data_IF_668936336292
#
_entry.id   IF_668936336292
#
_cell.length_a   1.000
_cell.length_b   1.000
_cell.length_c   1.000
_cell.angle_alpha   90.00
_cell.angle_beta   90.00
_cell.angle_gamma   90.00
#
_symmetry.space_group_name_H-M   'P 1'
#
loop_
_entity.id
_entity.type
_entity.pdbx_description
1 polymer ?
#
# COMPACT_ATOMS: atom_id res chain seq x y z
N UNK A 1 41.74 -10.66 -18.44
CA UNK A 1 41.61 -11.65 -17.62
C UNK A 1 41.06 -11.02 -16.55
N UNK A 2 39.84 -11.44 -15.72
CA UNK A 2 39.19 -10.36 -14.75
C UNK A 2 39.65 -11.72 -13.39
N UNK A 3 40.76 -10.89 -12.78
CA UNK A 3 41.40 -11.41 -11.30
C UNK A 3 39.78 -12.10 -10.29
N UNK A 4 39.81 -13.16 -10.70
CA UNK A 4 38.89 -14.10 -9.70
C UNK A 4 39.08 -14.09 -8.08
N UNK A 5 40.26 -13.44 -7.71
CA UNK A 5 40.65 -13.97 -6.02
C UNK A 5 40.53 -12.36 -5.69
N UNK A 6 39.91 -12.54 -4.37
CA UNK A 6 39.60 -11.26 -3.97
C UNK A 6 39.91 -11.84 -2.12
N UNK A 7 40.72 -10.47 -1.59
CA UNK A 7 41.15 -10.69 -0.26
C UNK A 7 40.13 -10.49 0.91
N UNK A 8 39.42 -11.32 1.04
CA UNK A 8 38.18 -11.60 1.99
C UNK A 8 39.37 -11.37 3.80
N UNK A 9 38.62 -10.67 4.58
CA UNK A 9 38.91 -11.02 5.83
C UNK A 9 39.05 -11.87 6.76
N UNK A 10 39.18 -12.89 7.38
CA UNK A 10 39.25 -13.90 8.27
C UNK A 10 38.21 -13.63 9.39
N UNK A 11 36.89 -14.02 9.35
CA UNK A 11 36.22 -12.76 10.25
C UNK A 11 36.08 -13.57 11.53
N UNK A 12 36.78 -14.82 11.78
CA UNK A 12 37.19 -15.72 12.70
C UNK A 12 38.23 -15.51 13.41
N UNK A 13 38.89 -15.08 12.86
CA UNK A 13 40.78 -14.76 13.09
C UNK A 13 39.79 -13.72 13.99
N UNK A 14 39.32 -12.62 13.45
CA UNK A 14 38.85 -11.41 14.12
C UNK A 14 38.29 -11.35 15.19
N UNK A 15 37.38 -12.77 15.48
CA UNK A 15 36.51 -12.37 16.56
C UNK A 15 37.24 -13.27 17.88
N UNK A 16 38.25 -14.41 17.01
CA UNK A 16 39.38 -14.75 18.16
C UNK A 16 40.60 -13.83 19.08
N UNK A 17 40.32 -12.65 17.87
CA UNK A 17 41.43 -11.23 18.48
C UNK A 17 40.66 -9.81 19.32
N UNK A 18 39.30 -9.90 19.10
CA UNK A 18 38.64 -8.50 19.09
C UNK A 18 37.46 -9.08 20.08
N UNK A 19 36.69 -10.40 20.81
CA UNK A 19 35.24 -11.05 20.71
C UNK A 19 34.38 -10.08 19.92
N UNK A 20 34.33 -9.51 18.46
CA UNK A 20 33.12 -9.27 17.94
C UNK A 20 31.87 -9.94 18.33
N UNK A 21 31.99 -11.32 18.33
CA UNK A 21 30.80 -12.00 18.10
C UNK A 21 29.75 -11.57 19.60
N UNK A 22 30.60 -11.49 20.79
CA UNK A 22 30.06 -11.05 21.97
C UNK A 22 29.79 -10.28 22.17
N UNK A 23 30.36 -9.44 21.48
CA UNK A 23 30.35 -7.81 21.30
C UNK A 23 30.88 -7.19 23.16
N UNK A 24 31.57 -7.77 23.60
CA UNK A 24 32.95 -7.77 24.82
C UNK A 24 34.20 -7.45 25.10
N UNK A 25 34.74 -7.41 23.89
CA UNK A 25 36.01 -7.04 23.39
C UNK A 25 36.17 -5.85 23.65
N UNK A 26 37.60 -5.60 22.82
CA UNK A 26 37.97 -3.93 22.89
C UNK A 26 36.92 -3.20 21.62
N UNK A 27 36.42 -3.59 21.06
CA UNK A 27 35.65 -2.68 20.38
C UNK A 27 34.00 -3.19 20.16
N UNK A 28 33.29 -2.30 21.50
CA UNK A 28 32.35 -3.11 21.84
C UNK A 28 31.30 -1.66 20.60
N UNK A 29 30.33 -2.52 19.89
CA UNK A 29 29.57 -1.76 19.28
C UNK A 29 28.41 -1.61 20.07
N UNK A 30 28.19 -0.28 20.10
CA UNK A 30 27.03 0.53 20.45
C UNK A 30 25.48 0.10 19.86
N UNK A 31 25.20 -1.29 20.00
CA UNK A 31 24.21 -1.52 19.17
C UNK A 31 22.28 -0.71 19.74
N UNK A 32 22.71 0.24 20.61
CA UNK A 32 21.41 1.05 20.98
C UNK A 32 20.40 1.90 19.64
N UNK A 33 20.99 2.45 18.72
CA UNK A 33 20.65 2.91 17.80
C UNK A 33 19.89 1.94 16.60
N UNK A 34 20.97 0.89 16.31
CA UNK A 34 20.65 0.11 15.57
C UNK A 34 18.89 -1.38 16.07
N UNK A 35 18.93 -1.27 17.13
CA UNK A 35 17.92 -2.02 17.61
C UNK A 35 16.20 -1.55 17.21
N UNK A 36 16.78 0.15 17.26
CA UNK A 36 15.41 0.87 16.79
C UNK A 36 14.86 0.19 15.23
N UNK A 37 16.12 -0.56 14.32
CA UNK A 37 16.04 -0.65 12.99
C UNK A 37 16.00 -2.59 13.08
N UNK A 38 15.55 -3.20 14.10
CA UNK A 38 15.38 -4.60 14.62
C UNK A 38 13.65 -4.01 14.82
N UNK A 39 13.10 -4.67 13.77
CA UNK A 39 11.83 -4.49 13.56
C UNK A 39 11.07 -6.00 12.85
N UNK A 40 9.97 -6.41 13.31
CA UNK A 40 9.43 -7.58 12.35
C UNK A 40 7.57 -7.24 12.42
N UNK A 41 7.14 -7.62 11.33
CA UNK A 41 5.68 -7.62 11.13
C UNK A 41 4.93 -8.66 10.53
N UNK A 42 4.45 -9.80 11.72
CA UNK A 42 3.87 -10.88 11.29
C UNK A 42 2.31 -11.13 10.92
N UNK A 43 1.68 -11.40 9.74
CA UNK A 43 0.55 -11.71 9.64
C UNK A 43 -0.12 -12.73 9.17
N UNK A 44 -1.15 -13.43 9.92
CA UNK A 44 -1.67 -14.65 9.54
C UNK A 44 -3.07 -14.53 9.40
N UNK A 45 -3.42 -15.01 8.18
CA UNK A 45 -4.33 -15.06 7.98
C UNK A 45 -5.43 -16.24 7.84
N UNK A 46 -6.25 -15.91 7.89
CA UNK A 46 -7.46 -17.41 7.98
C UNK A 46 -8.64 -17.18 7.49
N UNK A 47 -8.99 -17.98 5.82
CA UNK A 47 -10.18 -17.74 5.39
C UNK A 47 -10.86 -18.28 4.58
N UNK A 48 -12.08 -17.68 4.14
CA UNK A 48 -12.85 -19.00 3.13
C UNK A 48 -13.40 -18.25 2.15
N UNK A 49 -13.94 -18.61 0.82
CA UNK A 49 -14.86 -18.06 -0.29
C UNK A 49 -15.91 -19.25 -0.37
N UNK A 50 -17.30 -18.61 -0.80
CA UNK A 50 -18.16 -19.00 -1.64
C UNK A 50 -18.11 -18.75 -3.18
N UNK A 51 -18.43 -19.40 -3.89
CA UNK A 51 -19.13 -18.47 -5.41
C UNK A 51 -19.42 -19.05 -6.02
N UNK A 52 -20.41 -18.49 -7.05
CA UNK A 52 -21.07 -18.86 -7.89
C UNK A 52 -21.59 -18.58 -9.33
N UNK A 53 -20.77 -19.70 -9.89
CA UNK A 53 -20.80 -19.00 -11.69
C UNK A 53 -22.34 -19.63 -12.36
N UNK A 54 -22.30 -18.44 -12.81
CA UNK A 54 -23.64 -19.32 -14.05
C UNK A 54 -23.23 -18.64 -15.67
N UNK A 55 -24.12 -19.21 -16.65
CA UNK A 55 -23.76 -19.22 -17.63
C UNK A 55 -25.82 -19.09 -18.38
N UNK A 56 -26.34 -18.63 -18.86
CA UNK A 56 -27.06 -18.85 -19.22
C UNK A 56 -28.00 -17.41 -20.10
N UNK A 57 -29.13 -18.11 -21.23
CA UNK A 57 -29.89 -17.23 -21.91
C UNK A 57 -30.94 -16.56 -21.03
N UNK A 58 -30.41 -15.05 -21.32
CA UNK A 58 -31.02 -13.81 -21.27
C UNK A 58 -31.69 -13.11 -22.26
N UNK A 59 -33.12 -12.58 -22.33
CA UNK A 59 -33.84 -12.54 -23.45
C UNK A 59 -33.19 -12.76 -24.79
N UNK A 60 -32.94 -14.15 -25.25
CA UNK A 60 -32.41 -14.71 -25.95
C UNK A 60 -30.87 -14.62 -26.68
N UNK A 61 -30.32 -14.17 -25.49
CA UNK A 61 -28.75 -13.71 -25.63
C UNK A 61 -27.96 -14.32 -24.47
N UNK A 62 -26.50 -15.02 -24.26
CA UNK A 62 -25.97 -15.06 -23.74
C UNK A 62 -25.72 -14.36 -22.60
N UNK A 63 -26.12 -14.18 -21.11
CA UNK A 63 -25.79 -13.67 -19.76
C UNK A 63 -24.77 -14.71 -19.13
N UNK A 64 -23.29 -14.19 -18.75
CA UNK A 64 -22.74 -15.04 -17.91
C UNK A 64 -22.00 -14.39 -16.78
N UNK A 65 -21.77 -14.94 -15.53
CA UNK A 65 -21.21 -14.13 -14.67
C UNK A 65 -20.68 -15.05 -13.52
N UNK A 66 -20.08 -14.32 -12.49
CA UNK A 66 -20.17 -15.13 -10.92
C UNK A 66 -20.69 -13.50 -9.92
N UNK A 67 -20.78 -14.44 -8.81
CA UNK A 67 -21.37 -13.47 -7.32
C UNK A 67 -20.30 -14.49 -6.65
N UNK A 68 -19.39 -13.84 -5.92
CA UNK A 68 -18.59 -14.21 -4.60
C UNK A 68 -18.76 -13.79 -3.23
N UNK A 69 -18.85 -14.51 -2.34
CA UNK A 69 -18.49 -13.51 -0.93
C UNK A 69 -17.01 -14.39 -0.52
N UNK A 70 -15.96 -13.73 -0.18
CA UNK A 70 -14.71 -14.02 0.86
C UNK A 70 -15.18 -13.49 2.03
N UNK A 71 -14.68 -14.12 3.10
CA UNK A 71 -14.36 -13.92 4.13
C UNK A 71 -12.98 -13.86 4.91
N UNK A 72 -11.79 -12.96 5.18
CA UNK A 72 -10.49 -12.86 5.94
C UNK A 72 -10.33 -12.59 7.26
N UNK A 73 -10.31 -13.25 7.80
CA UNK A 73 -9.73 -13.06 9.31
C UNK A 73 -8.23 -12.88 9.35
N UNK A 74 -7.62 -11.59 10.06
CA UNK A 74 -6.23 -11.22 9.70
C UNK A 74 -5.58 -11.63 11.50
N UNK A 75 -4.48 -11.88 11.90
CA UNK A 75 -4.01 -11.96 13.00
C UNK A 75 -3.08 -10.85 12.91
N UNK A 76 -2.51 -9.88 13.32
CA UNK A 76 -1.56 -9.07 13.27
C UNK A 76 0.06 -9.20 14.77
N UNK A 77 0.84 -9.32 14.18
CA UNK A 77 1.73 -9.35 15.40
C UNK A 77 2.73 -8.39 15.22
N UNK A 78 3.05 -7.29 15.59
CA UNK A 78 4.32 -6.07 15.18
C UNK A 78 4.63 -6.49 16.53
N UNK A 79 6.32 -6.56 16.20
CA UNK A 79 7.50 -6.47 17.31
C UNK A 79 8.46 -5.29 16.98
N UNK A 80 8.83 -4.97 17.85
CA UNK A 80 10.29 -3.78 17.43
C UNK A 80 10.97 -3.51 19.17
N UNK A 81 11.49 -2.25 19.35
CA UNK A 81 12.37 -1.70 20.43
C UNK A 81 11.77 -0.03 20.53
N UNK A 82 11.04 -0.13 21.68
CA UNK A 82 10.87 1.63 22.27
C UNK A 82 12.11 1.57 22.89
N UNK A 83 12.69 2.91 23.16
CA UNK A 83 13.81 3.28 24.25
C UNK A 83 12.72 3.85 25.13
N UNK A 84 13.19 3.45 26.26
CA UNK A 84 12.93 4.10 27.58
C UNK A 84 13.64 4.05 28.63
N UNK A 85 14.07 5.33 28.92
CA UNK A 85 14.67 5.68 29.54
C UNK A 85 16.75 5.14 29.48
N UNK A 86 16.45 5.72 27.96
CA UNK A 86 17.82 5.25 27.08
C UNK A 86 18.07 4.27 26.93
N UNK A 87 17.32 2.99 27.21
CA UNK A 87 17.17 1.08 27.37
C UNK A 87 16.58 0.99 26.35
N UNK A 88 16.71 0.66 25.24
CA UNK A 88 15.81 -0.16 24.47
C UNK A 88 15.04 -1.22 25.35
N UNK A 89 13.89 -1.23 24.88
CA UNK A 89 12.71 -2.01 25.47
C UNK A 89 11.90 -2.29 24.50
N UNK A 90 11.89 -4.70 24.20
CA UNK A 90 11.14 -4.96 23.58
C UNK A 90 9.27 -4.51 23.43
N UNK A 91 8.80 -4.37 22.67
CA UNK A 91 7.59 -3.40 22.23
C UNK A 91 6.92 -4.62 21.00
N UNK A 92 5.94 -5.24 21.42
CA UNK A 92 5.16 -6.05 20.55
C UNK A 92 3.57 -5.51 20.94
N UNK A 93 2.61 -5.26 19.57
CA UNK A 93 1.54 -5.26 19.80
C UNK A 93 0.88 -6.21 18.54
N UNK A 94 -0.36 -6.60 19.39
CA UNK A 94 -1.06 -7.74 18.76
C UNK A 94 -2.66 -7.02 18.43
N UNK A 95 -2.86 -7.28 16.83
CA UNK A 95 -3.93 -6.39 16.46
C UNK A 95 -4.96 -8.01 16.14
N UNK A 96 -6.33 -7.96 15.53
CA UNK A 96 -6.76 -8.78 14.47
C UNK A 96 -8.07 -8.00 14.18
N UNK A 97 -8.69 -8.16 12.66
CA UNK A 97 -9.33 -7.43 12.22
C UNK A 97 -10.00 -8.37 11.44
N UNK A 98 -11.15 -8.46 10.73
CA UNK A 98 -11.88 -9.39 9.84
C UNK A 98 -12.30 -8.86 8.65
N UNK A 99 -12.62 -9.04 7.60
CA UNK A 99 -13.41 -8.80 5.92
C UNK A 99 -13.99 -9.25 5.43
N UNK A 100 -15.37 -8.57 4.69
CA UNK A 100 -16.05 -9.41 4.04
C UNK A 100 -16.53 -8.78 2.84
N UNK A 101 -15.78 -9.51 1.57
CA UNK A 101 -15.55 -9.33 0.43
C UNK A 101 -16.03 -9.65 -0.48
N UNK A 102 -17.79 -9.09 -0.80
CA UNK A 102 -18.78 -9.48 -2.03
C UNK A 102 -18.18 -9.14 -3.18
N UNK A 103 -18.39 -9.70 -4.13
CA UNK A 103 -18.08 -9.70 -5.74
C UNK A 103 -19.27 -9.95 -6.43
N UNK A 104 -19.10 -8.95 -7.40
CA UNK A 104 -20.24 -9.45 -8.64
C UNK A 104 -19.95 -9.05 -10.18
N UNK A 105 -19.59 -10.10 -10.97
CA UNK A 105 -19.14 -9.58 -12.09
C UNK A 105 -19.66 -10.23 -13.48
N UNK A 106 -20.51 -9.56 -13.83
CA UNK A 106 -21.59 -9.80 -15.32
C UNK A 106 -20.94 -9.72 -16.42
N UNK A 107 -21.19 -10.50 -17.76
CA UNK A 107 -21.21 -10.07 -19.30
C UNK A 107 -22.16 -10.09 -19.73
N UNK A 108 -22.60 -9.88 -20.48
CA UNK A 108 -24.02 -9.76 -21.41
C UNK A 108 -23.86 -9.22 -23.00
N UNK A 109 -23.88 -10.25 -24.00
CA UNK A 109 -24.14 -10.51 -24.74
C UNK A 109 -25.00 -9.49 -25.67
N UNK A 110 -24.66 -8.33 -25.79
CA UNK A 110 -26.11 -7.39 -26.58
C UNK A 110 -26.58 -7.65 -28.23
N UNK A 111 -25.56 -8.35 -28.49
CA UNK A 111 -25.01 -9.00 -29.84
C UNK A 111 -24.51 -9.46 -30.15
N UNK A 112 -24.20 -10.14 -30.90
CA UNK A 112 -23.05 -10.74 -31.18
C UNK A 112 -21.70 -10.21 -31.62
N UNK A 113 -21.73 -8.96 -31.75
CA UNK A 113 -20.35 -8.13 -31.58
C UNK A 113 -20.18 -7.29 -30.28
N UNK A 114 -21.61 -7.17 -29.31
CA UNK A 114 -21.56 -6.18 -28.87
C UNK A 114 -22.01 -6.69 -27.13
N UNK A 115 -21.17 -6.34 -26.72
CA UNK A 115 -20.85 -6.78 -24.71
C UNK A 115 -20.76 -5.57 -23.69
N UNK A 116 -21.79 -6.42 -23.01
CA UNK A 116 -22.06 -5.27 -21.68
C UNK A 116 -21.58 -5.80 -20.67
N UNK A 117 -20.37 -5.16 -19.77
CA UNK A 117 -19.53 -5.73 -18.83
C UNK A 117 -20.15 -4.85 -17.46
N UNK A 118 -20.22 -5.68 -16.54
CA UNK A 118 -20.43 -5.08 -15.04
C UNK A 118 -19.49 -5.40 -13.75
N UNK A 119 -19.12 -4.86 -13.21
CA UNK A 119 -18.25 -5.44 -12.09
C UNK A 119 -18.81 -4.95 -10.73
N UNK A 120 -18.84 -5.44 -9.82
CA UNK A 120 -19.09 -4.61 -8.38
C UNK A 120 -18.11 -5.35 -7.23
N UNK A 121 -17.62 -4.74 -6.56
CA UNK A 121 -16.85 -5.46 -5.03
C UNK A 121 -16.42 -4.52 -3.76
N UNK A 122 -16.60 -4.92 -3.24
CA UNK A 122 -15.82 -4.77 -1.89
C UNK A 122 -14.36 -5.29 -1.75
N UNK A 123 -13.31 -4.32 -2.07
CA UNK A 123 -11.99 -4.39 -1.89
C UNK A 123 -11.38 -4.30 -0.82
N UNK A 124 -9.84 -4.80 0.09
CA UNK A 124 -9.13 -4.04 1.07
C UNK A 124 -7.85 -4.47 0.40
N UNK A 125 -6.83 -3.82 0.91
CA UNK A 125 -5.44 -3.85 0.83
C UNK A 125 -4.65 -3.20 2.20
N UNK A 126 -3.94 -4.17 2.41
CA UNK A 126 -3.15 -3.52 3.72
C UNK A 126 -1.85 -2.72 3.48
N UNK A 127 -2.01 -2.23 4.70
CA UNK A 127 -0.58 -1.16 4.87
C UNK A 127 0.68 -1.67 4.37
N UNK A 128 1.22 -0.67 3.94
CA UNK A 128 2.76 -1.39 3.78
C UNK A 128 3.71 -1.64 5.21
N UNK A 129 3.91 -3.15 5.10
CA UNK A 129 4.41 -3.14 6.56
C UNK A 129 5.52 -2.37 7.83
N UNK A 130 6.20 -1.47 6.78
CA UNK A 130 6.69 -0.14 7.26
C UNK A 130 6.29 0.54 7.95
N UNK A 131 4.97 0.43 7.90
CA UNK A 131 4.28 1.63 8.29
C UNK A 131 3.40 1.08 9.73
N UNK A 132 3.06 -0.32 9.99
CA UNK A 132 2.87 -1.07 10.63
C UNK A 132 3.81 -1.56 12.31
N UNK A 133 4.73 -0.85 11.76
CA UNK A 133 5.89 -1.38 13.53
C UNK A 133 6.05 -0.22 14.09
N UNK A 134 6.07 -0.97 15.82
CA UNK A 134 5.60 -0.54 16.65
C UNK A 134 7.13 1.13 17.36
N UNK A 135 7.67 0.75 16.79
CA UNK A 135 9.20 1.91 16.42
C UNK A 135 9.06 3.45 16.49
N UNK A 136 9.76 4.15 17.28
CA UNK A 136 10.36 5.52 16.62
C UNK A 136 11.17 5.97 16.43
N UNK A 137 11.84 6.69 15.69
CA UNK A 137 13.46 7.49 15.44
C UNK A 137 13.08 8.38 15.41
N UNK A 138 14.11 8.91 16.40
CA UNK A 138 14.12 10.34 16.64
C UNK A 138 15.36 10.78 16.09
N UNK A 139 15.33 11.97 15.26
CA UNK A 139 16.69 12.53 14.61
C UNK A 139 16.77 14.01 14.56
N UNK A 140 18.62 14.14 15.29
CA UNK A 140 18.39 16.04 14.94
C UNK A 140 19.80 16.08 14.18
N UNK A 141 19.50 16.57 13.20
CA UNK A 141 20.85 16.98 11.81
C UNK A 141 20.66 18.19 11.53
N UNK A 142 21.78 19.01 11.61
CA UNK A 142 21.64 20.33 11.29
C UNK A 142 20.04 21.57 11.50
N UNK A 143 19.63 21.38 12.56
CA UNK A 143 18.46 22.02 12.74
C UNK A 143 17.51 21.50 12.67
N UNK A 144 17.30 20.20 11.94
CA UNK A 144 15.99 19.53 11.58
C UNK A 144 16.10 18.58 12.51
N UNK A 145 14.56 18.72 13.68
CA UNK A 145 14.49 17.53 14.38
C UNK A 145 13.18 17.14 13.88
N UNK A 146 13.19 15.94 13.78
CA UNK A 146 12.25 14.93 13.07
C UNK A 146 11.75 13.66 14.27
N UNK A 147 10.48 12.98 14.09
CA UNK A 147 10.35 11.77 14.90
C UNK A 147 9.63 11.29 13.92
N UNK A 148 10.13 10.24 13.64
CA UNK A 148 9.51 8.90 12.35
C UNK A 148 9.18 8.11 13.03
N UNK A 149 7.63 7.61 12.73
CA UNK A 149 7.45 6.04 13.82
C UNK A 149 6.54 5.10 12.65
N UNK A 150 5.82 3.93 13.37
CA UNK A 150 4.60 3.03 12.18
C UNK A 150 3.93 3.81 13.24
N UNK A 151 2.41 3.01 12.75
CA UNK A 151 1.18 2.86 13.94
C UNK A 151 0.73 1.47 13.41
N UNK A 152 1.05 0.08 14.70
CA UNK A 152 0.48 -0.83 14.24
C UNK A 152 -1.13 -1.15 14.52
N UNK A 153 -1.81 -0.09 14.99
CA UNK A 153 -3.06 0.34 14.69
C UNK A 153 -3.58 0.34 13.35
N UNK A 154 -3.14 0.74 12.23
CA UNK A 154 -3.56 1.27 11.12
C UNK A 154 -4.37 0.12 10.16
N UNK A 155 -5.79 0.52 10.09
CA UNK A 155 -6.66 -0.30 9.31
C UNK A 155 -6.35 -0.15 7.51
N UNK A 156 -6.58 -1.27 7.40
CA UNK A 156 -6.62 -1.64 5.96
C UNK A 156 -7.34 -0.43 5.31
N UNK A 157 -6.51 -0.26 3.94
CA UNK A 157 -7.34 0.68 2.72
C UNK A 157 -8.70 -0.10 2.39
N UNK A 158 -9.87 0.42 2.63
CA UNK A 158 -11.06 -0.10 2.43
C UNK A 158 -11.56 0.24 1.09
N UNK A 159 -12.26 -0.14 0.12
CA UNK A 159 -13.19 0.58 -0.97
C UNK A 159 -14.10 -0.07 -1.75
N UNK A 160 -15.13 0.29 -1.84
CA UNK A 160 -16.53 -0.12 -2.55
C UNK A 160 -16.36 -0.06 -4.09
N UNK A 161 -16.13 -0.49 -4.77
CA UNK A 161 -15.89 -0.55 -6.78
C UNK A 161 -17.27 -0.82 -7.65
N UNK A 162 -17.50 -0.40 -8.58
CA UNK A 162 -17.89 -0.39 -9.68
C UNK A 162 -17.37 -0.30 -10.62
N UNK A 163 -17.56 -1.04 -12.23
CA UNK A 163 -17.12 -1.19 -12.93
C UNK A 163 -18.08 -1.24 -14.14
N UNK A 164 -18.20 -0.61 -15.51
CA UNK A 164 -19.12 -0.25 -16.55
C UNK A 164 -18.49 -0.62 -17.71
N UNK A 165 -18.69 -1.78 -18.36
CA UNK A 165 -17.79 -1.66 -20.23
C UNK A 165 -18.86 -1.81 -20.98
N UNK A 166 -18.37 -1.42 -21.99
CA UNK A 166 -19.01 -1.67 -23.38
C UNK A 166 -18.12 -1.61 -24.45
N UNK A 167 -18.20 -3.26 -24.77
CA UNK A 167 -17.34 -3.68 -25.84
C UNK A 167 -18.08 -4.11 -27.49
N UNK A 168 -17.36 -3.28 -27.98
CA UNK A 168 -17.99 -3.60 -29.67
C UNK A 168 -17.21 -4.32 -30.59
N UNK A 169 -16.94 -5.24 -31.20
CA UNK A 169 -16.33 -6.18 -31.68
C UNK A 169 -16.63 -6.30 -33.51
N UNK A 170 -16.66 -4.90 -33.89
CA UNK A 170 -17.13 -4.74 -35.44
C UNK A 170 -16.61 -5.53 -35.98
N UNK A 171 -15.53 -5.81 -35.89
CA UNK A 171 -14.85 -6.47 -37.53
C UNK A 171 -13.93 -7.74 -36.41
N UNK A 172 -13.33 -8.38 -37.48
CA UNK A 172 -12.01 -9.47 -37.58
C UNK A 172 -10.72 -8.52 -36.31
N UNK A 173 -10.81 -9.03 -35.41
CA UNK A 173 -9.00 -8.19 -34.54
C UNK A 173 -9.21 -7.01 -34.13
N UNK A 174 -10.79 -6.30 -34.33
CA UNK A 174 -11.27 -4.70 -34.21
C UNK A 174 -12.38 -4.58 -32.85
N UNK A 175 -11.96 -3.45 -31.88
CA UNK A 175 -12.45 -3.18 -31.15
C UNK A 175 -12.62 -1.94 -30.89
N UNK A 176 -13.90 -1.63 -30.34
CA UNK A 176 -14.10 -0.41 -29.48
C UNK A 176 -14.52 -0.53 -28.70
N UNK A 177 -13.77 -0.06 -27.36
CA UNK A 177 -14.76 0.24 -25.93
C UNK A 177 -14.94 1.38 -25.52
N UNK A 178 -15.51 1.39 -24.65
CA UNK A 178 -16.11 2.47 -23.55
C UNK A 178 -16.23 1.95 -22.05
N UNK A 179 -15.63 2.29 -21.20
CA UNK A 179 -15.43 1.62 -19.62
C UNK A 179 -15.54 2.91 -18.68
N UNK A 180 -16.64 3.00 -17.86
CA UNK A 180 -16.39 3.93 -16.60
C UNK A 180 -16.24 2.84 -15.58
N UNK A 181 -15.60 3.58 -14.46
CA UNK A 181 -15.35 3.15 -13.47
C UNK A 181 -15.45 4.31 -11.51
N UNK A 182 -16.18 3.49 -10.98
CA UNK A 182 -15.84 4.25 -9.38
C UNK A 182 -15.44 3.83 -8.48
N UNK A 183 -14.58 4.03 -7.32
CA UNK A 183 -14.11 3.53 -6.45
C UNK A 183 -14.48 4.70 -5.24
N UNK A 184 -15.10 4.43 -4.36
CA UNK A 184 -15.37 4.99 -2.55
C UNK A 184 -14.35 4.26 -1.80
N UNK A 185 -13.51 5.03 -1.52
CA UNK A 185 -12.70 4.90 -0.61
C UNK A 185 -12.92 5.17 0.57
N UNK A 186 -13.02 4.36 1.50
CA UNK A 186 -13.83 4.66 2.52
C UNK A 186 -12.37 4.91 3.47
N UNK A 187 -11.54 4.62 3.46
CA UNK A 187 -9.65 4.38 4.26
C UNK A 187 -8.89 4.38 3.79
N UNK A 188 -7.87 5.67 3.79
CA UNK A 188 -6.59 6.34 3.60
C UNK A 188 -5.30 5.67 4.59
N UNK A 189 -4.21 5.24 4.26
CA UNK A 189 -3.44 5.84 4.89
C UNK A 189 -2.12 6.87 4.45
N UNK A 190 -1.97 7.76 5.18
CA UNK A 190 -1.24 9.11 4.84
C UNK A 190 -0.28 9.14 5.70
N UNK A 191 0.74 9.78 5.56
CA UNK A 191 2.24 10.58 6.22
C UNK A 191 1.24 11.54 7.21
N UNK A 192 0.90 11.47 8.18
CA UNK A 192 0.65 12.62 9.26
C UNK A 192 1.89 13.63 8.88
N UNK A 193 1.79 15.07 9.31
CA UNK A 193 3.01 15.73 9.43
C UNK A 193 2.95 17.07 9.87
N UNK A 194 2.77 16.42 11.64
CA UNK A 194 2.96 17.54 12.89
C UNK A 194 4.01 18.03 12.96
N UNK A 195 4.09 19.44 13.48
CA UNK A 195 5.23 20.28 13.86
C UNK A 195 4.66 20.81 15.31
N UNK A 196 5.01 20.15 16.80
CA UNK A 196 4.73 20.22 17.89
C UNK A 196 6.13 20.09 18.70
N UNK A 197 5.73 20.79 19.94
CA UNK A 197 7.15 20.27 21.50
C UNK A 197 7.17 19.40 21.65
N UNK A 198 8.44 18.17 21.51
CA UNK A 198 8.97 16.80 21.98
C UNK A 198 8.24 16.69 22.99
N UNK A 199 8.09 17.48 23.73
CA UNK A 199 7.35 16.53 25.17
C UNK A 199 5.51 16.47 25.39
N UNK A 200 4.86 17.17 24.51
CA UNK A 200 3.50 16.91 24.21
C UNK A 200 3.34 15.60 23.40
N UNK A 201 4.35 14.59 23.17
CA UNK A 201 4.64 13.64 22.15
C UNK A 201 4.28 12.40 22.95
N UNK A 202 4.43 12.34 24.57
CA UNK A 202 4.78 11.45 25.40
C UNK A 202 5.99 10.21 25.54
N UNK A 203 6.48 10.47 24.11
CA UNK A 203 8.02 9.80 24.13
C UNK A 203 8.67 10.44 25.17
N UNK A 204 9.71 9.13 25.53
CA UNK A 204 10.54 9.73 26.81
C UNK A 204 11.92 10.43 26.63
N UNK A 205 12.36 11.37 27.42
CA UNK A 205 13.54 12.39 26.70
C UNK A 205 14.87 11.73 26.85
N UNK A 206 14.65 10.18 27.62
CA UNK A 206 16.18 10.05 27.18
C UNK A 206 16.18 9.57 25.63
N UNK A 207 15.58 9.64 24.95
CA UNK A 207 15.69 9.59 23.42
C UNK A 207 16.10 10.85 22.78
N UNK A 208 15.96 12.40 23.70
CA UNK A 208 16.91 13.57 22.95
C UNK A 208 18.66 13.20 23.75
N UNK A 209 18.79 12.30 24.30
CA UNK A 209 20.11 12.67 25.06
C UNK A 209 21.21 12.20 24.18
N UNK A 210 22.17 13.46 24.50
CA UNK A 210 22.97 13.30 22.91
C UNK A 210 22.75 14.27 21.57
N UNK A 211 21.66 14.50 21.76
CA UNK A 211 21.13 15.58 20.51
C UNK A 211 21.25 16.61 20.42
N UNK A 212 21.38 17.09 21.80
CA UNK A 212 21.82 18.87 21.92
C UNK A 212 20.44 19.11 21.95
N UNK A 213 19.32 18.66 21.87
CA UNK A 213 17.77 19.12 21.55
C UNK A 213 17.24 19.05 23.11
N UNK A 214 16.28 20.02 23.46
CA UNK A 214 15.68 19.97 24.49
C UNK A 214 14.17 19.61 24.36
N UNK A 215 13.60 19.03 25.53
CA UNK A 215 11.89 18.54 25.66
C UNK A 215 11.04 20.02 25.07
N UNK A 216 11.22 20.52 25.15
CA UNK A 216 10.09 21.98 24.88
C UNK A 216 11.02 22.14 23.12
N UNK A 217 11.65 21.92 22.66
CA UNK A 217 11.86 22.06 21.60
C UNK A 217 10.68 21.23 19.86
N UNK A 218 10.31 22.54 19.55
CA UNK A 218 9.13 21.57 18.52
C UNK A 218 10.11 20.84 17.16
N UNK A 219 9.36 19.30 17.42
CA UNK A 219 9.98 18.40 16.48
C UNK A 219 8.81 18.08 15.27
N UNK A 220 9.22 18.04 14.03
CA UNK A 220 8.27 17.22 13.39
C UNK A 220 8.22 15.74 13.51
N UNK A 221 6.64 15.45 13.49
CA UNK A 221 6.49 14.29 13.59
C UNK A 221 6.16 13.66 12.53
N UNK A 222 5.99 12.72 11.77
CA UNK A 222 5.64 11.77 10.32
C UNK A 222 5.62 10.70 11.10
N UNK A 223 4.09 10.04 10.93
CA UNK A 223 3.68 9.45 11.45
C UNK A 223 2.51 8.94 10.62
N UNK A 224 2.62 7.10 10.21
CA UNK A 224 1.40 7.13 9.20
C UNK A 224 -0.21 6.99 9.93
N UNK A 225 -0.87 7.89 9.47
CA UNK A 225 -2.31 7.44 10.10
C UNK A 225 -3.59 7.39 9.00
N UNK A 226 -4.90 6.32 9.43
CA UNK A 226 -5.65 6.56 8.83
C UNK A 226 -6.53 8.32 8.92
N UNK A 227 -6.77 8.15 7.45
CA UNK A 227 -7.54 8.90 7.08
C UNK A 227 -8.88 8.63 6.44
N UNK A 228 -9.67 9.65 6.47
CA UNK A 228 -10.95 9.50 5.39
C UNK A 228 -10.58 9.71 4.07
N UNK A 229 -10.94 8.55 3.26
CA UNK A 229 -10.72 8.36 2.15
C UNK A 229 -11.07 9.38 0.82
N UNK A 230 -11.79 9.04 -0.20
CA UNK A 230 -12.16 10.15 -0.82
C UNK A 230 -12.97 8.84 -2.48
N UNK A 231 -13.24 9.56 -3.01
CA UNK A 231 -13.55 9.27 -4.35
C UNK A 231 -12.86 9.28 -5.79
N UNK A 232 -13.17 7.97 -6.20
CA UNK A 232 -12.20 8.32 -7.67
C UNK A 232 -13.17 7.33 -8.78
N UNK A 233 -13.16 8.30 -9.90
CA UNK A 233 -13.95 7.97 -10.78
C UNK A 233 -13.29 8.04 -12.58
N UNK A 234 -13.69 7.54 -13.17
CA UNK A 234 -13.30 7.76 -14.50
C UNK A 234 -13.73 7.32 -15.43
N UNK A 235 -13.07 7.46 -16.98
CA UNK A 235 -14.04 7.06 -18.21
C UNK A 235 -12.33 6.09 -19.22
N UNK A 236 -12.50 5.09 -19.62
CA UNK A 236 -11.25 4.48 -20.72
C UNK A 236 -12.17 4.04 -21.85
N UNK A 237 -11.23 4.99 -22.83
CA UNK A 237 -11.86 4.48 -24.30
C UNK A 237 -10.79 3.69 -25.01
N UNK A 238 -10.73 2.79 -25.41
CA UNK A 238 -9.82 1.91 -26.13
C UNK A 238 -10.67 1.14 -28.12
N UNK A 239 -9.59 1.76 -28.43
CA UNK A 239 -9.86 1.80 -29.94
C UNK A 239 -8.86 0.75 -30.65
N UNK A 240 -8.88 -0.21 -31.10
CA UNK A 240 -7.79 -1.05 -32.23
C UNK A 240 -8.86 -1.70 -33.16
N UNK A 241 -7.88 -1.44 -34.29
CA UNK A 241 -8.83 -1.84 -35.80
C UNK A 241 -6.91 -2.18 -36.93
N UNK A 242 -6.93 -3.53 -37.53
CA UNK A 242 -6.13 -4.18 -38.14
C UNK A 242 -7.01 -3.03 -39.74
N UNK A 243 -5.48 -2.53 -40.35
CA UNK A 243 -6.71 -1.88 -41.87
C UNK A 243 -6.56 -3.18 -42.76
N UNK A 244 -6.94 -4.44 -42.73
CA UNK A 244 -6.94 -5.36 -43.76
C UNK A 244 -7.83 -4.67 -44.64
N UNK A 245 -8.64 -3.72 -44.19
CA UNK A 245 -9.60 -3.30 -45.71
C UNK A 245 -9.06 -2.33 -46.44
N UNK A 246 -7.91 -2.00 -46.70
CA UNK A 246 -6.99 -1.25 -47.35
C UNK A 246 -6.02 -1.76 -48.21
N UNK A 247 -5.79 -1.33 -49.04
CA UNK A 247 -5.41 -2.35 -50.51
C UNK A 247 -3.98 -2.35 -50.39
N UNK A 248 -3.42 -3.20 -51.01
CA UNK A 248 -1.74 -3.32 -51.02
C UNK A 248 -0.58 -3.07 -49.59
N UNK A 249 0.65 -2.42 -49.60
CA UNK A 249 1.08 -2.16 -48.69
C UNK A 249 0.11 -1.72 -47.24
N UNK A 250 -0.63 -0.80 -47.33
CA UNK A 250 -1.31 -0.24 -46.16
C UNK A 250 -2.10 -1.44 -45.17
N UNK A 251 -3.00 -2.36 -45.90
CA UNK A 251 -3.61 -3.60 -45.26
C UNK A 251 -2.43 -4.05 -44.48
N UNK A 252 -1.26 -4.04 -44.10
CA UNK A 252 -0.24 -4.50 -43.18
C UNK A 252 -0.41 -3.27 -42.00
N UNK A 253 -0.54 -2.58 -41.68
CA UNK A 253 -1.23 -1.78 -40.96
C UNK A 253 -1.68 -1.99 -39.80
N UNK A 254 -2.18 -1.60 -38.70
CA UNK A 254 -2.97 -1.15 -38.24
C UNK A 254 -2.91 0.23 -37.15
N UNK A 255 -3.83 0.29 -36.17
CA UNK A 255 -3.85 1.53 -35.18
C UNK A 255 -4.60 0.88 -33.61
N UNK A 256 -3.85 1.29 -32.96
CA UNK A 256 -4.63 0.88 -31.60
C UNK A 256 -4.48 2.64 -30.78
N UNK A 257 -5.37 2.79 -30.13
CA UNK A 257 -5.78 3.88 -28.93
C UNK A 257 -6.19 3.77 -28.07
N UNK A 258 -6.14 4.29 -26.79
CA UNK A 258 -6.59 4.25 -25.64
C UNK A 258 -6.05 5.73 -24.91
N UNK A 259 -7.13 6.36 -24.17
CA UNK A 259 -7.50 7.27 -23.82
C UNK A 259 -8.12 7.32 -22.50
N UNK A 260 -7.44 7.74 -21.11
CA UNK A 260 -7.83 7.22 -19.82
C UNK A 260 -8.48 8.98 -19.06
N UNK A 261 -9.50 9.02 -18.58
CA UNK A 261 -10.22 10.50 -17.82
C UNK A 261 -9.62 9.58 -16.50
N UNK A 262 -9.82 10.19 -15.53
CA UNK A 262 -9.76 10.19 -14.00
C UNK A 262 -9.79 11.43 -13.35
N UNK A 263 -10.84 11.70 -12.40
CA UNK A 263 -11.36 12.37 -11.86
C UNK A 263 -11.24 11.80 -10.11
N UNK A 264 -10.57 12.48 -9.23
CA UNK A 264 -10.26 11.98 -7.52
C UNK A 264 -10.70 12.67 -6.93
N UNK A 265 -10.97 12.90 -5.75
CA UNK A 265 -11.03 13.69 -4.72
C UNK A 265 -10.66 13.02 -3.35
N UNK A 266 -9.45 13.29 -2.19
CA UNK A 266 -9.01 12.87 -1.77
C UNK A 266 -8.87 14.07 -0.72
N UNK A 267 -9.07 13.63 0.80
CA UNK A 267 -8.72 14.50 1.77
C UNK A 267 -7.51 14.36 2.48
N UNK A 268 -6.91 15.18 2.06
CA UNK A 268 -5.42 15.29 2.57
C UNK A 268 -5.69 16.05 4.52
N UNK A 269 -5.23 15.39 4.93
CA UNK A 269 -4.84 15.69 6.74
C UNK A 269 -3.15 16.01 6.91
N UNK A 270 -3.15 17.74 6.41
CA UNK A 270 -2.18 18.43 6.63
C UNK A 270 -1.45 19.01 8.21
N UNK A 271 -2.35 18.90 8.99
CA UNK A 271 -2.36 18.97 10.23
C UNK A 271 -3.39 18.13 10.96
N UNK A 272 -2.97 17.59 12.78
CA UNK A 272 -3.86 16.90 13.23
C UNK A 272 -4.93 17.72 13.09
N UNK A 273 -6.25 16.97 12.67
CA UNK A 273 -7.68 17.82 13.05
C UNK A 273 -7.83 18.87 12.19
N UNK A 274 -6.98 19.27 11.00
CA UNK A 274 -7.35 20.37 10.21
C UNK A 274 -7.81 19.40 8.48
N UNK A 275 -8.81 18.96 8.07
CA UNK A 275 -8.85 18.62 6.75
C UNK A 275 -8.44 19.92 5.80
N UNK A 276 -7.32 19.47 4.90
CA UNK A 276 -7.18 20.31 3.88
C UNK A 276 -7.97 19.53 2.41
N UNK A 277 -8.86 20.19 1.64
CA UNK A 277 -9.03 19.58 0.15
C UNK A 277 -7.82 20.02 -0.32
N UNK A 278 -7.08 18.44 -0.94
CA UNK A 278 -6.73 19.05 -2.19
C UNK A 278 -7.98 19.13 -3.39
N UNK A 279 -7.99 19.66 -4.12
CA UNK A 279 -7.83 19.88 -5.64
C UNK A 279 -7.38 19.59 -6.62
N UNK A 280 -7.92 18.68 -7.16
CA UNK A 280 -6.76 18.51 -8.87
C UNK A 280 -5.23 17.89 -8.13
#
# INVERSE_FOLDING_TARGET
GTDTTWLAPDIDAFNRLFDIYCNCGAFTLSNRQSLGNNRSVEEEDTGGYLQMDWNTDFIGRTLRGNLGIRYVDTDQTSSGFAVVNNTPVPATVERSYDDWLPSLNMAWDLTDELVFRLGAADVMARPALGNLTPGVTVSVSGGNRTVNGGDPNLDPFRAKTADLGLEWYFAEESLLSLAWFYKDIDTFVQTSRETRPYNTSGLPDSLLIGTGAQPTDDFTFNIPVNTPGGDLRGWEFAYQQPFVFLPGFWKDFGMQFNYTYVDSEIQYVTSAGVPSLSTD
#
